data_IF_541729587666
#
_entry.id   IF_541729587666
#
_cell.length_a   1.000
_cell.length_b   1.000
_cell.length_c   1.000
_cell.angle_alpha   90.00
_cell.angle_beta   90.00
_cell.angle_gamma   90.00
#
_symmetry.space_group_name_H-M   'P 1'
#
loop_
_entity.id
_entity.type
_entity.pdbx_description
1 polymer ?
#
# COMPACT_ATOMS: atom_id res chain seq x y z
N UNK A 1 -6.18 -4.25 -19.23
CA UNK A 1 -6.20 -4.11 -18.03
C UNK A 1 -6.68 -5.39 -16.72
N UNK A 2 -7.58 -6.45 -17.35
CA UNK A 2 -7.60 -7.45 -16.46
C UNK A 2 -6.89 -8.42 -15.90
N UNK A 3 -6.35 -8.57 -16.67
CA UNK A 3 -4.54 -9.34 -16.18
C UNK A 3 -3.97 -8.92 -14.57
N UNK A 4 -3.63 -7.14 -14.95
CA UNK A 4 -3.20 -6.33 -13.71
C UNK A 4 -4.34 -6.39 -12.72
N UNK A 5 -5.63 -6.39 -12.92
CA UNK A 5 -7.10 -6.59 -12.03
C UNK A 5 -7.19 -8.07 -10.90
N UNK A 6 -7.15 -9.15 -11.86
CA UNK A 6 -6.39 -10.49 -11.70
C UNK A 6 -5.24 -10.72 -10.61
N UNK A 7 -3.98 -10.23 -11.15
CA UNK A 7 -3.08 -10.17 -10.34
C UNK A 7 -3.40 -9.40 -8.79
N UNK A 8 -3.85 -8.37 -8.73
CA UNK A 8 -3.92 -7.29 -7.67
C UNK A 8 -5.02 -8.12 -6.40
N UNK A 9 -6.03 -9.17 -6.86
CA UNK A 9 -6.89 -9.38 -6.48
C UNK A 9 -6.18 -10.96 -6.02
N UNK A 10 -5.31 -11.42 -6.80
CA UNK A 10 -4.60 -12.81 -6.55
C UNK A 10 -3.73 -12.69 -5.15
N UNK A 11 -2.73 -11.86 -5.45
CA UNK A 11 -2.28 -11.37 -4.61
C UNK A 11 -2.64 -10.74 -3.10
N UNK A 12 -3.71 -9.89 -3.09
CA UNK A 12 -4.23 -9.46 -1.73
C UNK A 12 -4.55 -11.08 -1.43
N UNK A 13 -5.51 -12.01 -2.01
CA UNK A 13 -5.63 -12.95 -1.40
C UNK A 13 -4.98 -14.12 -0.93
N UNK A 14 -3.92 -13.80 -1.24
CA UNK A 14 -2.57 -14.55 -1.04
C UNK A 14 -2.31 -14.25 0.12
N UNK A 15 -1.88 -13.02 0.16
CA UNK A 15 -1.59 -11.66 1.40
C UNK A 15 -2.10 -12.81 2.80
N UNK A 16 -3.56 -11.87 2.18
CA UNK A 16 -4.22 -11.92 3.62
C UNK A 16 -4.74 -13.51 3.95
N UNK A 17 -4.23 -14.57 3.77
CA UNK A 17 -4.62 -16.04 3.75
C UNK A 17 -3.09 -16.19 4.73
N UNK A 18 -2.18 -15.87 4.01
CA UNK A 18 -0.66 -16.14 4.48
C UNK A 18 -0.68 -14.94 5.93
N UNK A 19 -1.28 -13.56 6.06
CA UNK A 19 -1.14 -13.04 7.22
C UNK A 19 -1.94 -14.11 8.49
N UNK A 20 -3.26 -14.29 7.81
CA UNK A 20 -3.71 -14.85 8.60
C UNK A 20 -2.87 -16.15 9.43
N UNK A 21 -2.68 -17.18 8.77
CA UNK A 21 -1.88 -18.14 9.45
C UNK A 21 -0.61 -17.97 9.87
N UNK A 22 -0.03 -16.86 9.81
CA UNK A 22 0.70 -15.92 10.55
C UNK A 22 0.36 -15.58 12.24
N UNK A 23 -0.67 -14.56 12.00
CA UNK A 23 -1.72 -14.43 13.35
C UNK A 23 -1.75 -15.26 14.23
N UNK A 24 -2.35 -16.77 13.53
CA UNK A 24 -3.21 -17.69 14.28
C UNK A 24 -2.11 -18.68 14.94
N UNK A 25 -0.89 -18.44 14.25
CA UNK A 25 0.72 -18.74 15.26
C UNK A 25 1.68 -18.26 15.86
N UNK A 26 1.41 -17.11 15.71
CA UNK A 26 2.82 -16.05 16.47
C UNK A 26 2.09 -14.68 16.92
N UNK A 27 0.37 -14.79 16.90
CA UNK A 27 -0.46 -13.45 17.42
C UNK A 27 -0.41 -12.48 16.40
N UNK A 28 -1.00 -11.46 16.96
CA UNK A 28 -0.98 -9.98 16.73
C UNK A 28 0.33 -9.10 17.46
N UNK A 29 1.32 -9.03 16.04
CA UNK A 29 2.33 -7.99 16.99
C UNK A 29 3.23 -7.59 15.60
N UNK A 30 2.67 -7.16 14.34
CA UNK A 30 3.33 -7.08 13.29
C UNK A 30 4.28 -5.53 13.49
N UNK A 31 4.17 -4.74 14.09
CA UNK A 31 4.56 -3.12 13.91
C UNK A 31 5.66 -3.62 14.86
N UNK A 32 5.34 -3.98 16.08
CA UNK A 32 6.16 -4.24 17.63
C UNK A 32 7.21 -5.18 16.83
N UNK A 33 7.48 -6.14 16.05
CA UNK A 33 8.65 -7.41 15.72
C UNK A 33 8.71 -6.13 14.38
N UNK A 34 8.16 -5.22 13.25
CA UNK A 34 8.87 -4.63 12.59
C UNK A 34 9.76 -3.53 12.39
N UNK A 35 9.67 -2.69 13.69
CA UNK A 35 9.87 -1.29 14.63
C UNK A 35 11.38 -1.93 15.55
N UNK A 36 11.16 -3.03 15.76
CA UNK A 36 11.99 -4.16 17.38
C UNK A 36 13.01 -4.34 16.20
N UNK A 37 12.96 -4.72 14.99
CA UNK A 37 14.26 -5.43 13.92
C UNK A 37 14.77 -4.46 13.37
N UNK A 38 14.43 -3.04 13.49
CA UNK A 38 14.94 -1.68 12.71
C UNK A 38 15.36 -1.41 13.79
N UNK A 39 15.11 -1.43 15.18
CA UNK A 39 16.38 -1.00 16.27
C UNK A 39 17.39 -1.84 16.71
N UNK A 40 17.22 -2.86 16.33
CA UNK A 40 18.82 -4.19 16.07
C UNK A 40 19.18 -3.79 15.38
N UNK A 41 19.30 -3.04 14.17
CA UNK A 41 20.20 -2.72 13.14
C UNK A 41 21.08 -3.70 12.44
N UNK A 42 19.90 -5.18 12.60
CA UNK A 42 20.83 -6.31 11.80
C UNK A 42 19.79 -6.52 10.74
N UNK A 43 20.34 -7.31 9.70
CA UNK A 43 19.76 -7.97 8.68
C UNK A 43 18.34 -7.81 8.23
N UNK A 44 16.99 -8.24 9.28
CA UNK A 44 15.46 -8.14 9.25
C UNK A 44 15.38 -6.50 9.39
N UNK A 45 16.62 -6.10 10.12
CA UNK A 45 15.95 -4.36 10.56
C UNK A 45 16.78 -3.41 9.05
N UNK A 46 17.31 -3.97 8.26
CA UNK A 46 17.52 -3.62 7.49
C UNK A 46 16.68 -3.71 6.25
N UNK A 47 16.02 -4.98 5.76
CA UNK A 47 15.00 -5.15 4.91
C UNK A 47 13.67 -3.98 5.48
N UNK A 48 13.16 -4.16 7.31
CA UNK A 48 12.16 -3.29 7.36
C UNK A 48 12.65 -1.69 6.95
N UNK A 49 13.49 -1.35 6.96
CA UNK A 49 13.84 0.28 7.36
C UNK A 49 13.66 0.52 5.49
N UNK A 50 14.62 -0.37 4.50
CA UNK A 50 14.47 -0.44 2.64
C UNK A 50 12.68 -0.57 2.51
N UNK A 51 11.81 -1.69 3.32
CA UNK A 51 10.77 -1.65 2.59
C UNK A 51 9.81 -0.60 3.36
N UNK A 52 10.13 0.31 4.59
CA UNK A 52 9.49 1.22 5.11
C UNK A 52 9.44 2.63 4.25
N UNK A 53 10.96 2.46 3.44
CA UNK A 53 10.80 3.36 2.29
C UNK A 53 9.81 3.22 1.38
N UNK A 54 9.61 2.38 0.80
CA UNK A 54 8.44 2.04 0.00
C UNK A 54 7.34 2.23 0.33
N UNK A 55 7.00 1.99 1.86
CA UNK A 55 5.58 2.09 2.50
C UNK A 55 5.41 3.80 2.74
N UNK A 56 6.27 4.57 3.25
CA UNK A 56 6.19 5.87 3.08
C UNK A 56 5.90 6.27 1.81
N UNK A 57 6.85 6.28 0.43
CA UNK A 57 6.57 6.39 -1.12
C UNK A 57 5.23 6.04 -1.50
N UNK A 58 4.58 5.17 -1.38
CA UNK A 58 2.96 4.42 -1.46
C UNK A 58 2.17 5.68 -0.75
N UNK A 59 2.00 5.91 0.69
CA UNK A 59 1.20 6.95 1.65
C UNK A 59 1.49 7.94 0.64
N UNK A 60 2.82 8.51 0.49
CA UNK A 60 3.25 9.99 -0.16
C UNK A 60 2.31 10.20 -1.09
N UNK A 61 2.56 9.05 -2.41
CA UNK A 61 2.24 9.27 -3.37
C UNK A 61 0.26 9.03 -3.47
N UNK A 62 -0.08 8.64 -2.63
CA UNK A 62 -1.60 8.48 -2.68
C UNK A 62 -2.21 9.80 -1.81
N UNK A 63 -1.48 10.04 -1.26
CA UNK A 63 -1.82 11.48 -0.47
C UNK A 63 -1.80 12.82 -1.64
N UNK A 64 -0.54 12.56 -2.47
CA UNK A 64 -0.19 13.62 -3.13
C UNK A 64 -1.23 13.81 -4.66
N UNK A 65 -1.93 12.46 -5.02
CA UNK A 65 -2.50 12.09 -6.34
C UNK A 65 -3.56 12.74 -5.88
N UNK A 66 -4.44 13.24 -4.33
CA UNK A 66 -5.43 13.57 -4.26
C UNK A 66 -5.36 14.69 -3.02
N UNK A 67 -3.46 15.59 -3.87
CA UNK A 67 -3.82 16.63 -3.53
C UNK A 67 -3.96 17.30 -2.00
N UNK A 68 -3.08 16.67 -1.48
CA UNK A 68 -2.80 16.33 0.25
C UNK A 68 -4.53 17.08 0.97
N UNK A 69 -5.21 16.75 0.63
CA UNK A 69 -7.02 16.49 0.58
C UNK A 69 -7.18 16.12 2.19
N UNK A 70 -7.66 16.02 2.95
CA UNK A 70 -7.90 15.50 4.43
C UNK A 70 -7.96 13.66 4.04
N UNK A 71 -8.91 13.57 3.08
CA UNK A 71 -9.19 12.54 2.41
C UNK A 71 -7.78 11.72 2.19
N UNK A 72 -7.16 12.31 0.95
CA UNK A 72 -6.02 12.42 0.78
C UNK A 72 -4.76 11.87 1.93
N UNK A 73 -4.80 12.91 3.33
CA UNK A 73 -3.74 12.17 4.04
C UNK A 73 -4.63 11.36 4.91
N UNK A 74 -5.62 10.60 4.78
CA UNK A 74 -6.18 9.59 5.47
C UNK A 74 -5.65 8.32 4.52
N UNK A 75 -6.20 8.40 3.41
CA UNK A 75 -5.29 7.32 2.46
C UNK A 75 -3.81 7.08 2.42
N UNK A 76 -3.26 8.19 2.60
CA UNK A 76 -1.96 8.49 2.90
C UNK A 76 -1.16 7.56 4.10
N UNK A 77 -1.76 7.91 5.12
CA UNK A 77 -1.76 7.02 6.36
C UNK A 77 -2.09 5.50 6.01
N UNK A 78 -3.09 5.57 5.52
CA UNK A 78 -3.54 3.98 5.30
C UNK A 78 -2.71 3.50 4.46
N UNK A 79 -2.07 3.99 3.84
CA UNK A 79 -0.67 3.42 2.50
C UNK A 79 0.10 3.17 3.09
N UNK A 80 0.42 3.52 4.19
CA UNK A 80 1.80 3.54 5.07
C UNK A 80 1.57 2.38 6.35
N UNK A 81 1.06 2.59 6.65
CA UNK A 81 0.20 1.45 7.93
C UNK A 81 0.00 -0.08 7.16
N UNK A 82 -0.89 0.26 6.15
CA UNK A 82 -1.83 -0.73 5.59
C UNK A 82 -0.74 -1.76 4.64
N UNK A 83 0.41 -0.55 4.14
CA UNK A 83 1.34 -1.63 3.24
C UNK A 83 0.57 -2.09 2.19
N UNK A 84 1.14 -3.69 2.02
CA UNK A 84 0.31 -4.23 0.47
C UNK A 84 -1.19 -4.82 0.72
N UNK A 85 -1.61 -4.49 2.46
CA UNK A 85 -2.79 -5.09 2.62
C UNK A 85 -4.17 -4.34 2.13
N UNK A 86 -3.40 -2.78 1.92
CA UNK A 86 -4.47 -1.75 1.38
C UNK A 86 -4.01 -1.33 0.11
N UNK A 87 -2.40 -1.29 -0.55
CA UNK A 87 -2.62 -0.67 -1.47
C UNK A 87 -3.24 -1.77 -3.04
N UNK A 88 -3.40 -3.02 -3.32
CA UNK A 88 -4.07 -3.76 -4.10
C UNK A 88 -5.69 -2.93 -4.20
N UNK A 89 -6.25 -3.24 -3.05
CA UNK A 89 -7.54 -2.72 -2.96
C UNK A 89 -7.81 -1.64 -3.47
N UNK A 90 -6.95 -0.03 -3.10
CA UNK A 90 -6.67 0.62 -3.15
C UNK A 90 -6.99 1.39 -5.08
N UNK A 91 -5.62 0.41 -5.21
CA UNK A 91 -5.19 0.08 -6.77
C UNK A 91 -6.72 -0.24 -7.78
N UNK A 92 -7.31 -1.50 -7.47
CA UNK A 92 -8.69 -1.99 -7.98
C UNK A 92 -9.59 -0.89 -8.01
N UNK A 93 -10.05 -0.41 -6.40
CA UNK A 93 -10.39 1.19 -6.79
C UNK A 93 -10.50 1.78 -7.84
N UNK A 94 -9.34 2.62 -7.96
CA UNK A 94 -8.77 3.50 -8.70
C UNK A 94 -8.96 3.30 -9.78
N UNK A 95 -8.59 1.97 -10.59
CA UNK A 95 -9.04 1.39 -11.78
C UNK A 95 -10.37 1.33 -12.25
N UNK A 96 -10.84 1.17 -11.40
CA UNK A 96 -12.70 1.43 -11.45
C UNK A 96 -12.94 2.88 -11.56
N UNK A 97 -12.78 3.45 -10.88
CA UNK A 97 -12.64 4.80 -10.47
C UNK A 97 -12.38 5.61 -12.01
N UNK A 98 -11.29 5.10 -12.71
CA UNK A 98 -10.52 5.94 -13.47
C UNK A 98 -11.09 4.84 -15.09
N UNK A 99 -12.15 4.58 -14.80
CA UNK A 99 -12.32 3.45 -15.86
C UNK A 99 -11.85 2.45 -16.51
N UNK A 100 -10.42 2.30 -15.73
CA UNK A 100 -9.21 1.67 -16.43
C UNK A 100 -7.51 2.64 -17.13
N UNK A 101 -8.11 3.69 -16.99
CA UNK A 101 -6.72 5.07 -17.47
C UNK A 101 -5.86 5.23 -16.41
N UNK A 102 -5.02 4.51 -16.90
CA UNK A 102 -3.58 4.45 -16.33
C UNK A 102 -3.29 5.89 -15.80
N UNK A 103 -3.14 6.94 -16.59
CA UNK A 103 -2.55 8.36 -16.65
C UNK A 103 -3.66 8.78 -14.92
N UNK A 104 -4.69 8.47 -15.28
CA UNK A 104 -5.81 9.07 -14.29
C UNK A 104 -5.50 7.90 -12.87
N UNK A 105 -5.02 6.96 -13.01
CA UNK A 105 -4.77 6.18 -11.90
C UNK A 105 -3.61 6.73 -11.16
N UNK A 106 -2.34 6.87 -12.02
CA UNK A 106 -1.15 7.43 -11.67
C UNK A 106 -1.01 8.93 -10.76
N UNK A 107 -2.08 9.71 -11.51
CA UNK A 107 -2.02 11.23 -11.36
C UNK A 107 -2.87 11.87 -10.86
N UNK A 108 -4.09 10.66 -10.78
CA UNK A 108 -5.70 11.32 -10.12
C UNK A 108 -6.39 12.63 -11.42
N UNK A 109 -7.45 12.59 -11.06
CA UNK A 109 -8.47 13.33 -12.21
C UNK A 109 -7.59 14.26 -12.63
N UNK A 110 -7.73 15.31 -11.43
CA UNK A 110 -7.21 16.76 -11.96
C UNK A 110 -5.96 17.30 -12.30
N UNK A 111 -4.31 16.38 -12.14
CA UNK A 111 -3.75 16.42 -12.60
C UNK A 111 -3.10 15.72 -13.82
N UNK A 112 -3.99 14.48 -13.93
CA UNK A 112 -3.78 13.86 -15.56
C UNK A 112 -4.80 14.80 -16.90
N UNK A 113 -6.04 16.02 -15.74
CA UNK A 113 -6.03 16.86 -17.34
C UNK A 113 -5.74 17.91 -17.71
N UNK A 114 -4.18 18.29 -16.49
CA UNK A 114 -3.54 19.15 -16.86
C UNK A 114 -1.79 18.73 -17.44
N UNK A 115 -2.52 17.70 -17.91
CA UNK A 115 -1.15 17.11 -18.73
C UNK A 115 -1.41 16.47 -20.09
#
# INVERSE_FOLDING_TARGET
MTAFRLFLIGFWLILAAYTLVVIMNHGMGLFQIFFGDMAQMTWPGQFNLDFFGFLLLSGLWMAWRHHFSPGGLALGVLGVFGGMGVLPLYLLWALNDADGDMKIVMLGRQRAASS
#
